data_IF_149948782411
#
_entry.id   IF_149948782411
#
_cell.length_a   1.000
_cell.length_b   1.000
_cell.length_c   1.000
_cell.angle_alpha   90.00
_cell.angle_beta   90.00
_cell.angle_gamma   90.00
#
_symmetry.space_group_name_H-M   'P 1'
#
loop_
_entity.id
_entity.type
_entity.pdbx_description
1 polymer ?
#
# COMPACT_ATOMS: atom_id res chain seq x y z
N UNK A 1 -1.89 -13.58 -28.28
CA UNK A 1 -2.98 -13.24 -27.72
C UNK A 1 -2.12 -12.48 -26.51
N UNK A 2 -2.22 -11.31 -26.72
CA UNK A 2 -1.88 -10.57 -25.58
C UNK A 2 -2.81 -9.80 -24.36
N UNK A 3 -2.83 -10.91 -23.40
CA UNK A 3 -3.63 -10.21 -21.91
C UNK A 3 -2.70 -8.90 -21.82
N UNK A 4 -3.43 -7.93 -22.01
CA UNK A 4 -3.19 -6.82 -21.35
C UNK A 4 -3.81 -6.51 -20.13
N UNK A 5 -2.71 -7.10 -19.41
CA UNK A 5 -3.33 -6.82 -18.11
C UNK A 5 -4.33 -5.40 -17.28
N UNK A 6 -5.11 -5.89 -17.43
CA UNK A 6 -6.44 -4.54 -16.63
C UNK A 6 -4.99 -3.63 -15.83
N UNK A 7 -5.14 -2.52 -15.87
CA UNK A 7 -4.35 -1.63 -15.05
C UNK A 7 -5.41 -1.93 -13.64
N UNK A 8 -4.21 -1.64 -12.47
CA UNK A 8 -4.87 -1.80 -11.57
C UNK A 8 -5.83 -0.52 -11.27
N UNK A 9 -7.22 -1.45 -10.29
CA UNK A 9 -8.08 -0.54 -10.57
C UNK A 9 -7.61 1.01 -9.20
N UNK A 10 -7.51 1.76 -9.67
CA UNK A 10 -7.10 3.06 -9.30
C UNK A 10 -7.80 3.26 -7.43
N UNK A 11 -6.78 3.53 -7.20
CA UNK A 11 -7.06 3.73 -5.43
C UNK A 11 -7.25 5.34 -5.86
N UNK A 12 -8.78 5.23 -5.21
CA UNK A 12 -8.98 7.21 -5.68
C UNK A 12 -8.71 8.43 -4.81
N UNK A 13 -7.66 7.50 -3.11
CA UNK A 13 -7.58 8.11 -2.44
C UNK A 13 -6.41 7.26 -1.43
N UNK A 14 -5.27 6.94 -2.24
CA UNK A 14 -4.00 6.08 -1.62
C UNK A 14 -3.61 6.51 -0.51
N UNK A 15 -3.80 7.73 0.39
CA UNK A 15 -2.87 8.45 1.39
C UNK A 15 -4.21 8.46 2.14
N UNK A 16 -5.44 8.55 2.30
CA UNK A 16 -6.26 8.12 3.28
C UNK A 16 -6.44 6.10 3.72
N UNK A 17 -6.11 5.54 2.65
CA UNK A 17 -6.21 4.10 2.85
C UNK A 17 -5.75 3.80 4.37
N UNK A 18 -6.82 2.97 5.19
CA UNK A 18 -6.30 2.75 6.27
C UNK A 18 -5.61 1.12 6.50
N UNK A 19 -4.82 0.97 7.47
CA UNK A 19 -4.10 -0.39 8.12
C UNK A 19 -5.13 -1.77 7.76
N UNK A 20 -5.91 -1.57 8.08
CA UNK A 20 -6.94 -2.49 7.38
C UNK A 20 -7.94 -2.87 5.95
N UNK A 21 -7.51 -1.41 5.48
CA UNK A 21 -8.32 -1.41 3.84
C UNK A 21 -6.57 -2.38 3.00
N UNK A 22 -5.92 -1.84 3.47
CA UNK A 22 -4.67 -2.00 2.61
C UNK A 22 -3.77 -3.36 2.48
N UNK A 23 -4.42 -4.18 3.90
CA UNK A 23 -4.26 -5.79 3.78
C UNK A 23 -5.25 -6.46 3.52
N UNK A 24 -6.06 -5.53 2.48
CA UNK A 24 -7.42 -6.66 1.78
C UNK A 24 -7.17 -6.01 0.66
N UNK A 25 -6.08 -4.52 0.12
CA UNK A 25 -5.76 -4.65 -1.03
C UNK A 25 -5.00 -5.81 -1.96
N UNK A 26 -5.55 -5.62 -3.44
CA UNK A 26 -4.45 -6.34 -3.94
C UNK A 26 -2.70 -6.31 -4.50
N UNK A 27 -2.07 -6.50 -4.51
CA UNK A 27 -0.55 -6.40 -4.34
C UNK A 27 -0.31 -4.94 -5.40
N UNK A 28 -0.83 -4.78 -6.23
CA UNK A 28 -1.12 -3.37 -7.32
C UNK A 28 -1.29 -2.55 -6.88
N UNK A 29 -2.74 -2.56 -6.04
CA UNK A 29 -3.11 -1.33 -5.28
C UNK A 29 -2.00 -1.06 -4.03
N UNK A 30 -1.76 -2.17 -3.25
CA UNK A 30 -0.78 -2.10 -2.26
C UNK A 30 0.10 -1.25 -2.74
N UNK A 31 1.18 -1.55 -3.78
CA UNK A 31 2.18 -0.79 -4.22
C UNK A 31 1.47 0.68 -4.69
N UNK A 32 0.29 0.97 -5.15
CA UNK A 32 -0.03 2.38 -5.35
C UNK A 32 -0.01 2.98 -4.02
N UNK A 33 -0.44 2.59 -2.76
CA UNK A 33 -0.78 3.21 -1.87
C UNK A 33 1.01 3.95 -1.51
N UNK A 34 1.47 2.60 -1.43
CA UNK A 34 3.20 3.06 -1.27
C UNK A 34 4.02 4.31 -1.84
N UNK A 35 3.33 3.89 -3.39
CA UNK A 35 4.19 5.32 -4.00
C UNK A 35 3.91 6.14 -3.75
N UNK A 36 2.46 6.60 -3.24
CA UNK A 36 2.19 7.95 -2.81
C UNK A 36 2.41 8.02 -1.66
N UNK A 37 2.75 7.33 -0.62
CA UNK A 37 3.82 7.64 0.34
C UNK A 37 5.13 8.22 0.68
N UNK A 38 5.77 7.26 -0.64
CA UNK A 38 7.52 7.54 -0.30
C UNK A 38 7.81 7.99 -1.56
N UNK A 39 7.03 8.08 -2.56
CA UNK A 39 7.65 8.07 -4.17
C UNK A 39 7.39 6.97 -5.00
N UNK A 40 8.06 6.95 -6.27
CA UNK A 40 8.16 5.84 -7.13
C UNK A 40 10.00 5.45 -7.26
N UNK A 41 10.30 4.96 -6.16
CA UNK A 41 11.82 4.17 -6.12
C UNK A 41 11.11 3.10 -5.98
N UNK A 42 10.89 2.05 -7.55
CA UNK A 42 10.56 0.63 -7.83
C UNK A 42 11.66 -0.51 -6.77
N UNK A 43 12.87 0.20 -6.38
CA UNK A 43 13.79 -0.94 -5.21
C UNK A 43 13.43 -0.77 -4.30
N UNK A 44 12.79 0.54 -3.53
CA UNK A 44 12.02 0.28 -2.11
C UNK A 44 10.72 -0.51 -1.83
N UNK A 45 9.85 -0.06 -2.72
CA UNK A 45 8.55 -0.30 -2.77
C UNK A 45 7.70 -1.52 -2.53
N UNK A 46 8.50 -3.18 -3.10
CA UNK A 46 7.51 -4.19 -2.54
C UNK A 46 8.57 -4.50 -1.34
N UNK A 47 9.60 -3.75 -0.76
CA UNK A 47 9.80 -3.91 0.44
C UNK A 47 8.81 -2.97 1.43
N UNK A 48 8.96 -2.13 1.16
CA UNK A 48 7.69 -1.21 1.76
C UNK A 48 6.35 -1.85 1.77
N UNK A 49 5.92 -2.47 0.24
CA UNK A 49 4.22 -2.95 0.26
C UNK A 49 4.60 -4.09 1.67
N UNK A 50 6.05 -5.34 1.44
CA UNK A 50 5.88 -6.32 2.58
C UNK A 50 5.73 -5.58 4.21
N UNK A 51 6.46 -4.71 4.59
CA UNK A 51 6.71 -4.12 5.67
C UNK A 51 5.42 -3.46 6.21
N UNK A 52 5.07 -2.59 5.24
CA UNK A 52 3.23 -2.33 5.67
C UNK A 52 2.16 -3.10 6.15
N UNK A 53 2.52 -4.13 5.20
CA UNK A 53 1.32 -5.30 5.31
C UNK A 53 1.76 -6.33 6.61
N UNK A 54 2.99 -6.59 7.45
CA UNK A 54 3.52 -6.62 8.60
C UNK A 54 2.73 -5.93 9.94
N UNK A 55 3.28 -4.60 9.50
CA UNK A 55 3.01 -3.69 10.51
C UNK A 55 1.36 -3.40 10.36
N UNK A 56 0.27 -3.84 9.38
CA UNK A 56 -0.87 -3.11 9.42
C UNK A 56 -1.56 -4.64 9.71
N UNK A 57 -0.86 -5.63 10.04
CA UNK A 57 -1.54 -7.13 10.99
C UNK A 57 -1.96 -6.39 11.95
N UNK A 58 -1.70 -5.67 13.16
CA UNK A 58 -1.68 -5.05 14.24
C UNK A 58 -2.92 -4.54 14.31
N UNK A 59 -3.68 -5.16 15.29
CA UNK A 59 -5.48 -4.17 15.59
C UNK A 59 -5.22 -2.82 15.93
N UNK A 60 -3.83 -2.28 16.66
CA UNK A 60 -3.93 -1.09 17.00
C UNK A 60 -3.28 0.10 15.96
N UNK A 61 -3.54 0.08 14.84
CA UNK A 61 -3.21 0.62 13.98
C UNK A 61 -3.82 0.26 12.47
N UNK A 62 -5.15 -0.91 12.54
CA UNK A 62 -6.65 -1.08 11.95
C UNK A 62 -7.00 0.11 11.13
N UNK A 63 -7.29 1.15 12.08
CA UNK A 63 -8.21 2.16 12.21
C UNK A 63 -7.10 3.63 11.47
N UNK A 64 -5.68 3.12 11.54
CA UNK A 64 -5.02 4.10 11.51
C UNK A 64 -4.13 4.13 9.76
N UNK A 65 -4.27 5.68 9.06
CA UNK A 65 -4.14 5.49 7.85
C UNK A 65 -2.55 4.77 7.40
N UNK A 66 -2.10 3.82 6.43
CA UNK A 66 -0.84 3.31 6.42
C UNK A 66 0.18 4.32 6.78
N UNK A 67 0.39 5.89 5.56
CA UNK A 67 1.55 6.29 6.21
C UNK A 67 1.62 6.57 7.71
N UNK A 68 0.42 6.62 8.81
CA UNK A 68 1.05 7.11 10.47
C UNK A 68 1.63 5.45 10.88
N UNK A 69 1.83 4.19 10.70
CA UNK A 69 2.25 3.07 10.72
C UNK A 69 3.50 2.61 10.31
N UNK A 70 3.43 3.91 8.87
CA UNK A 70 5.28 3.42 8.93
C UNK A 70 6.07 3.77 9.21
N UNK A 71 7.36 3.77 9.35
CA UNK A 71 8.47 4.27 9.74
C UNK A 71 8.78 5.57 8.98
N UNK A 72 8.84 6.80 9.54
CA UNK A 72 9.18 8.00 8.62
C UNK A 72 10.27 7.67 7.95
N UNK A 73 10.56 8.07 6.78
CA UNK A 73 11.93 8.15 5.81
C UNK A 73 12.74 8.57 6.39
#
# INVERSE_FOLDING_TARGET
>A
MSAQAAPPAPVDDPLSVTCGQFTKLDKAAQLQVIQAIFGDDPAKNDDQVSLADLLCLSDYVQDKPVKAALPKP
#
